data_IF_524617061713
#
_entry.id   IF_524617061713
#
_cell.length_a   1.000
_cell.length_b   1.000
_cell.length_c   1.000
_cell.angle_alpha   90.00
_cell.angle_beta   90.00
_cell.angle_gamma   90.00
#
_symmetry.space_group_name_H-M   'P 1'
#
loop_
_entity.id
_entity.type
_entity.pdbx_description
1 polymer ?
#
# COMPACT_ATOMS: atom_id res chain seq x y z
N UNK A 1 30.17 -41.25 -5.19
CA UNK A 1 29.07 -41.41 -6.15
C UNK A 1 29.12 -40.11 -6.91
N UNK A 2 29.25 -39.97 -8.38
CA UNK A 2 29.42 -38.52 -8.79
C UNK A 2 27.85 -38.43 -9.25
N UNK A 3 28.23 -36.89 -8.88
CA UNK A 3 26.39 -36.26 -9.26
C UNK A 3 27.01 -35.08 -10.55
N UNK A 4 25.84 -34.85 -11.45
CA UNK A 4 26.30 -33.65 -12.35
C UNK A 4 26.13 -32.28 -11.29
N UNK A 5 26.76 -31.05 -11.83
CA UNK A 5 27.43 -30.32 -11.65
C UNK A 5 27.60 -29.16 -12.09
N UNK A 6 27.47 -27.49 -12.12
CA UNK A 6 27.73 -26.97 -12.93
C UNK A 6 29.16 -26.29 -12.05
N UNK A 7 30.25 -25.49 -12.86
CA UNK A 7 31.13 -24.58 -12.16
C UNK A 7 30.92 -23.13 -12.37
N UNK A 8 30.47 -22.64 -11.35
CA UNK A 8 30.68 -21.21 -11.56
C UNK A 8 31.86 -20.30 -10.93
N UNK A 9 32.32 -20.41 -10.18
CA UNK A 9 34.01 -20.19 -9.76
C UNK A 9 35.00 -20.90 -9.67
N UNK A 10 36.31 -20.67 -10.64
CA UNK A 10 37.40 -21.84 -10.37
C UNK A 10 38.34 -20.44 -9.39
N UNK A 11 39.15 -20.73 -8.39
CA UNK A 11 40.19 -20.73 -7.32
C UNK A 11 40.99 -20.87 -7.93
N UNK A 12 42.27 -20.76 -8.99
CA UNK A 12 43.26 -21.29 -9.45
C UNK A 12 44.69 -21.60 -8.51
N UNK A 13 44.46 -20.15 -7.14
CA UNK A 13 45.49 -20.28 -6.37
C UNK A 13 45.52 -21.73 -5.09
N UNK A 14 44.12 -21.71 -5.05
CA UNK A 14 44.10 -22.86 -3.65
C UNK A 14 43.52 -24.00 -4.93
N UNK A 15 43.06 -24.05 -5.91
CA UNK A 15 42.79 -25.60 -6.64
C UNK A 15 41.81 -25.97 -6.45
N UNK A 16 41.12 -25.25 -6.19
CA UNK A 16 39.13 -25.69 -5.56
C UNK A 16 38.62 -24.87 -6.72
N UNK A 17 37.22 -25.74 -6.70
CA UNK A 17 35.89 -24.53 -7.34
C UNK A 17 35.05 -24.53 -6.70
N UNK A 18 34.12 -23.91 -6.91
CA UNK A 18 32.55 -23.85 -6.60
C UNK A 18 31.61 -24.01 -7.81
N UNK A 19 31.00 -25.38 -7.22
CA UNK A 19 30.49 -25.61 -8.37
C UNK A 19 28.83 -26.22 -7.40
N UNK A 20 27.78 -26.04 -8.70
CA UNK A 20 26.47 -25.85 -7.77
C UNK A 20 25.77 -27.10 -8.69
N UNK A 21 24.89 -28.20 -7.81
CA UNK A 21 24.49 -29.34 -8.17
C UNK A 21 23.50 -29.23 -8.85
N UNK A 22 23.06 -29.67 -9.97
CA UNK A 22 22.02 -29.92 -11.38
C UNK A 22 20.84 -30.79 -10.59
N UNK A 23 19.90 -29.99 -10.25
CA UNK A 23 18.75 -30.66 -9.86
C UNK A 23 18.27 -30.26 -8.46
N UNK A 24 19.34 -29.90 -7.31
CA UNK A 24 19.20 -29.55 -5.85
C UNK A 24 19.47 -28.09 -5.44
N UNK A 25 20.14 -27.28 -6.63
CA UNK A 25 20.41 -25.82 -6.31
C UNK A 25 21.53 -25.95 -4.98
N UNK A 26 22.31 -26.34 -4.21
CA UNK A 26 22.78 -26.58 -3.45
C UNK A 26 24.04 -26.46 -4.24
N UNK A 27 25.27 -25.22 -3.72
CA UNK A 27 26.35 -25.26 -3.89
C UNK A 27 27.40 -25.36 -2.94
N UNK A 28 28.46 -26.12 -3.83
CA UNK A 28 29.60 -26.74 -3.01
C UNK A 28 30.89 -26.36 -3.30
N UNK A 29 31.74 -26.16 -2.79
CA UNK A 29 33.36 -25.87 -3.08
C UNK A 29 34.02 -27.35 -2.85
N UNK A 30 34.40 -27.87 -4.00
CA UNK A 30 35.26 -29.11 -4.47
C UNK A 30 36.02 -28.94 -4.88
N UNK A 31 37.38 -29.39 -4.41
CA UNK A 31 38.43 -29.63 -4.89
C UNK A 31 39.04 -29.64 -6.62
N UNK A 32 39.48 -29.10 -7.43
CA UNK A 32 39.48 -29.29 -8.94
C UNK A 32 40.11 -31.48 -9.85
N UNK A 33 40.59 -31.46 -8.18
CA UNK A 33 40.89 -32.75 -8.85
C UNK A 33 39.92 -34.38 -8.78
N UNK A 34 38.73 -34.02 -7.93
CA UNK A 34 37.36 -34.58 -7.67
C UNK A 34 36.31 -34.30 -8.57
N UNK A 35 36.94 -33.32 -9.90
CA UNK A 35 35.96 -33.06 -11.05
C UNK A 35 36.41 -33.86 -11.95
N UNK A 36 35.01 -34.30 -12.82
CA UNK A 36 35.10 -35.71 -13.98
C UNK A 36 34.29 -34.81 -15.38
N UNK A 37 35.06 -34.94 -16.31
CA UNK A 37 34.49 -34.63 -17.28
C UNK A 37 33.30 -34.80 -17.64
N UNK A 38 31.98 -33.96 -18.12
CA UNK A 38 30.83 -34.56 -18.59
C UNK A 38 30.98 -35.47 -19.72
N UNK A 39 30.18 -36.89 -19.75
CA UNK A 39 30.30 -37.76 -21.21
C UNK A 39 29.23 -36.60 -21.75
N UNK A 40 29.10 -36.55 -22.66
CA UNK A 40 27.80 -36.22 -23.83
C UNK A 40 26.88 -36.66 -24.40
N UNK A 41 26.67 -37.62 -23.69
CA UNK A 41 24.96 -38.17 -23.86
C UNK A 41 24.41 -37.80 -22.26
N UNK A 42 25.15 -37.28 -21.11
CA UNK A 42 24.31 -36.28 -20.15
C UNK A 42 23.94 -34.98 -20.70
N UNK A 43 24.92 -34.15 -21.62
CA UNK A 43 24.58 -32.99 -22.01
C UNK A 43 23.22 -32.48 -22.35
N UNK A 44 22.64 -33.56 -23.14
CA UNK A 44 21.42 -33.16 -23.75
C UNK A 44 20.31 -33.29 -22.77
N UNK A 45 20.61 -34.10 -22.14
CA UNK A 45 19.02 -34.40 -20.84
C UNK A 45 19.23 -32.98 -19.88
N UNK A 46 19.89 -32.46 -19.20
CA UNK A 46 20.12 -31.06 -18.65
C UNK A 46 19.42 -30.09 -19.24
N UNK A 47 19.93 -29.69 -21.01
CA UNK A 47 19.42 -28.87 -21.23
C UNK A 47 17.66 -28.53 -21.37
N UNK A 48 17.50 -29.94 -21.55
CA UNK A 48 15.84 -30.06 -21.52
C UNK A 48 14.86 -30.17 -20.19
N UNK A 49 15.50 -30.68 -19.08
CA UNK A 49 15.36 -30.69 -17.81
C UNK A 49 15.06 -29.00 -17.35
N UNK A 50 16.38 -28.26 -17.55
CA UNK A 50 15.93 -26.80 -17.17
C UNK A 50 15.63 -26.00 -18.16
N UNK A 51 15.32 -26.37 -19.60
CA UNK A 51 14.22 -25.26 -19.82
C UNK A 51 12.90 -25.87 -19.49
N UNK A 52 12.69 -26.93 -18.95
CA UNK A 52 11.19 -27.63 -18.35
C UNK A 52 10.58 -26.69 -16.72
N UNK A 53 11.99 -26.58 -16.01
CA UNK A 53 11.95 -25.90 -14.76
C UNK A 53 11.66 -24.54 -15.29
N UNK A 54 12.36 -23.91 -15.97
CA UNK A 54 12.23 -22.69 -16.05
C UNK A 54 10.58 -22.17 -16.82
N UNK A 55 10.03 -22.99 -17.59
CA UNK A 55 8.89 -22.73 -18.37
C UNK A 55 7.99 -22.42 -17.03
N UNK A 56 8.03 -23.79 -15.73
CA UNK A 56 7.48 -24.26 -15.10
C UNK A 56 7.57 -23.02 -13.55
N UNK A 57 8.24 -22.37 -13.55
CA UNK A 57 8.46 -21.19 -12.86
C UNK A 57 8.51 -19.53 -13.25
N UNK A 58 8.37 -19.82 -14.32
CA UNK A 58 7.74 -18.40 -15.38
C UNK A 58 5.83 -18.67 -14.96
N UNK A 59 5.25 -19.72 -15.17
CA UNK A 59 4.00 -20.04 -14.69
C UNK A 59 3.59 -19.87 -13.86
N UNK A 60 4.23 -20.33 -12.42
CA UNK A 60 3.88 -19.71 -11.21
C UNK A 60 3.88 -18.90 -10.85
N UNK A 61 4.76 -17.93 -11.43
CA UNK A 61 5.12 -16.60 -10.83
C UNK A 61 3.59 -15.65 -11.91
N UNK A 62 3.45 -15.73 -13.38
CA UNK A 62 1.87 -15.47 -13.90
C UNK A 62 0.74 -16.17 -12.71
N UNK A 63 0.82 -17.14 -12.70
CA UNK A 63 -0.74 -17.58 -12.06
C UNK A 63 -0.68 -16.89 -10.50
N UNK A 64 0.53 -15.89 -9.60
CA UNK A 64 0.44 -15.42 -8.25
C UNK A 64 0.15 -13.76 -8.98
N UNK A 65 0.57 -13.41 -10.14
CA UNK A 65 0.66 -11.96 -10.26
C UNK A 65 -1.22 -12.19 -10.75
N UNK A 66 -2.38 -12.85 -10.95
CA UNK A 66 -3.22 -13.16 -11.31
C UNK A 66 -4.15 -13.09 -10.43
N UNK A 67 -3.45 -14.20 -9.56
CA UNK A 67 -4.28 -14.34 -7.77
C UNK A 67 -4.36 -12.82 -7.23
N UNK A 68 -2.84 -12.37 -7.34
CA UNK A 68 -3.14 -10.76 -6.39
C UNK A 68 -3.98 -9.52 -7.29
N UNK A 69 -3.82 -9.60 -8.52
CA UNK A 69 -4.42 -8.84 -9.35
C UNK A 69 -6.40 -8.84 -8.98
N UNK A 70 -6.78 -10.18 -8.98
CA UNK A 70 -8.10 -10.92 -8.41
C UNK A 70 -8.35 -10.03 -7.11
N UNK A 71 -7.33 -10.36 -6.38
CA UNK A 71 -7.87 -9.90 -4.93
C UNK A 71 -7.72 -8.47 -4.34
N UNK A 72 -7.00 -7.71 -5.67
CA UNK A 72 -6.83 -6.01 -5.60
C UNK A 72 -8.22 -5.33 -6.11
N UNK A 73 -8.57 -6.16 -7.23
CA UNK A 73 -9.77 -5.84 -7.76
C UNK A 73 -10.80 -6.22 -6.78
N UNK A 74 -10.91 -7.53 -6.03
CA UNK A 74 -12.17 -7.32 -5.23
C UNK A 74 -11.83 -6.17 -3.70
N UNK A 75 -11.17 -6.18 -3.53
CA UNK A 75 -11.08 -5.32 -2.57
C UNK A 75 -11.46 -4.05 -3.22
N UNK A 76 -10.90 -3.38 -3.96
CA UNK A 76 -11.32 -1.76 -4.89
C UNK A 76 -12.83 -1.89 -4.89
N UNK A 77 -13.41 -3.18 -5.56
CA UNK A 77 -15.10 -2.93 -5.20
C UNK A 77 -16.21 -2.64 -4.03
N UNK A 78 -15.26 -3.56 -3.20
CA UNK A 78 -15.82 -3.60 -1.51
C UNK A 78 -16.10 -1.99 -1.35
N UNK A 79 -14.80 -1.25 -1.29
CA UNK A 79 -14.48 0.17 -0.97
C UNK A 79 -15.21 1.25 -1.61
N UNK A 80 -15.81 0.28 -2.92
CA UNK A 80 -16.46 1.51 -3.85
C UNK A 80 -18.07 1.61 -3.67
N UNK A 81 -18.22 -0.22 -3.05
CA UNK A 81 -19.89 -0.23 -2.82
C UNK A 81 -20.05 0.52 -1.03
N UNK A 82 -18.88 0.50 -0.15
CA UNK A 82 -19.10 1.32 1.01
C UNK A 82 -18.76 2.57 0.48
N UNK A 83 -18.22 3.25 0.06
CA UNK A 83 -18.53 4.68 -0.50
C UNK A 83 -19.64 5.13 -1.08
N UNK A 84 -20.31 4.16 -1.92
CA UNK A 84 -21.35 4.22 -2.26
C UNK A 84 -22.80 4.67 -1.41
N UNK A 85 -22.62 3.34 -0.52
CA UNK A 85 -23.58 3.61 0.41
C UNK A 85 -23.43 4.64 1.35
N UNK A 86 -22.53 5.38 2.03
CA UNK A 86 -22.27 6.27 2.67
C UNK A 86 -22.45 7.61 1.80
N UNK A 87 -22.41 7.81 0.94
CA UNK A 87 -22.68 8.95 -0.32
C UNK A 87 -24.68 8.57 0.01
N UNK A 88 -24.99 7.96 -0.54
CA UNK A 88 -26.39 7.42 -0.68
C UNK A 88 -26.95 7.78 1.02
N UNK A 89 -26.44 7.96 1.93
CA UNK A 89 -27.22 7.80 3.37
C UNK A 89 -27.18 9.07 3.38
N UNK A 90 -26.13 9.92 2.99
CA UNK A 90 -25.94 12.05 3.03
C UNK A 90 -26.60 12.73 2.23
N UNK A 91 -27.11 11.66 1.27
CA UNK A 91 -27.94 12.57 0.18
C UNK A 91 -29.27 11.86 0.71
N UNK A 92 -29.64 11.04 1.43
CA UNK A 92 -31.24 10.54 2.17
C UNK A 92 -31.33 12.06 3.13
N UNK A 93 -30.17 11.98 3.78
CA UNK A 93 -29.96 12.67 5.15
C UNK A 93 -30.09 14.19 4.54
N UNK A 94 -29.35 14.86 3.48
CA UNK A 94 -29.85 16.11 3.07
C UNK A 94 -31.35 16.19 2.36
N UNK A 95 -32.00 15.47 1.80
CA UNK A 95 -32.93 15.21 0.96
C UNK A 95 -34.00 15.69 2.23
N UNK A 96 -33.71 14.62 3.49
CA UNK A 96 -35.10 14.51 4.53
C UNK A 96 -34.18 16.44 5.46
N UNK A 97 -33.47 16.38 5.64
CA UNK A 97 -33.18 17.80 5.80
C UNK A 97 -33.52 19.12 4.70
N UNK A 98 -33.20 19.10 3.55
CA UNK A 98 -33.98 19.73 2.75
C UNK A 98 -36.01 20.28 2.88
N UNK A 99 -36.34 18.71 2.98
CA UNK A 99 -37.36 18.74 2.90
C UNK A 99 -38.10 19.28 4.17
N UNK A 100 -37.44 18.70 5.35
CA UNK A 100 -37.86 19.49 6.90
C UNK A 100 -37.71 21.08 6.32
N UNK A 101 -36.60 22.17 5.85
CA UNK A 101 -36.60 22.94 5.46
C UNK A 101 -37.51 23.95 4.00
N UNK A 102 -38.29 23.22 3.55
CA UNK A 102 -38.98 23.52 2.14
C UNK A 102 -40.15 23.77 2.55
N UNK A 103 -41.06 23.56 3.57
CA UNK A 103 -42.11 23.41 4.05
C UNK A 103 -42.11 25.16 4.91
N UNK A 104 -42.84 26.24 4.80
CA UNK A 104 -43.36 26.96 5.00
C UNK A 104 -42.34 27.88 6.66
N UNK A 105 -41.86 28.70 6.30
CA UNK A 105 -40.59 29.51 6.64
C UNK A 105 -40.79 30.34 7.06
N UNK A 106 -41.62 31.08 8.26
CA UNK A 106 -41.60 32.07 8.82
C UNK A 106 -41.66 31.96 10.66
N UNK A 107 -40.38 32.49 10.92
CA UNK A 107 -39.56 32.44 12.19
C UNK A 107 -38.31 31.27 12.24
N UNK A 108 -37.84 30.68 11.27
CA UNK A 108 -36.69 30.19 11.44
C UNK A 108 -35.48 30.41 11.40
N UNK A 109 -34.13 30.60 11.70
CA UNK A 109 -33.06 30.52 12.11
C UNK A 109 -32.36 29.98 11.21
N UNK A 110 -32.10 30.73 9.53
CA UNK A 110 -31.06 30.01 8.80
C UNK A 110 -30.19 29.25 8.61
N UNK A 111 -29.28 29.78 9.85
CA UNK A 111 -27.82 28.97 10.59
C UNK A 111 -27.97 28.41 11.84
N UNK A 112 -27.30 27.05 12.04
CA UNK A 112 -27.31 26.87 13.50
C UNK A 112 -26.07 27.48 14.34
N UNK A 113 -26.37 27.84 15.53
CA UNK A 113 -24.80 28.24 15.74
C UNK A 113 -23.99 27.48 16.59
N UNK A 114 -24.24 26.20 16.16
CA UNK A 114 -22.97 24.90 15.90
C UNK A 114 -22.73 24.52 14.77
N UNK A 115 -23.22 25.70 13.76
CA UNK A 115 -22.71 24.69 11.77
C UNK A 115 -21.47 25.17 11.95
N UNK A 116 -20.72 24.46 11.23
CA UNK A 116 -19.08 24.78 10.96
C UNK A 116 -19.10 25.83 10.05
N UNK A 117 -18.00 26.96 10.36
CA UNK A 117 -18.13 27.70 9.34
C UNK A 117 -17.75 27.24 7.79
N UNK A 118 -18.01 27.97 6.87
CA UNK A 118 -17.88 27.51 5.62
C UNK A 118 -16.62 28.41 5.17
N UNK A 119 -15.30 29.00 6.37
CA UNK A 119 -13.98 29.35 5.75
C UNK A 119 -13.23 29.26 7.54
N UNK A 120 -12.24 28.19 6.72
CA UNK A 120 -11.03 27.70 7.89
C UNK A 120 -10.35 28.37 8.84
N UNK A 121 -11.23 30.15 8.84
CA UNK A 121 -10.80 30.88 10.30
C UNK A 121 -12.40 30.72 11.20
N UNK A 122 -12.96 30.24 10.77
CA UNK A 122 -14.57 30.37 11.94
C UNK A 122 -14.28 29.00 13.45
N UNK A 123 -14.30 30.25 13.95
CA UNK A 123 -14.09 28.86 15.29
C UNK A 123 -15.53 28.81 16.04
N UNK A 124 -16.07 27.59 16.09
CA UNK A 124 -17.61 27.40 16.56
C UNK A 124 -17.40 27.50 18.28
N UNK A 125 -18.12 28.08 18.82
CA UNK A 125 -18.39 28.15 20.28
C UNK A 125 -17.52 28.98 20.75
N UNK A 126 -17.37 30.28 20.30
CA UNK A 126 -17.12 31.27 20.93
C UNK A 126 -18.32 32.39 21.30
N UNK A 127 -19.14 32.29 21.91
CA UNK A 127 -20.34 33.27 22.14
C UNK A 127 -20.45 34.76 23.09
N UNK A 128 -20.69 35.49 22.30
CA UNK A 128 -21.24 36.35 23.58
C UNK A 128 -22.23 35.83 24.37
N UNK A 129 -21.80 35.55 25.93
CA UNK A 129 -23.15 35.07 26.72
C UNK A 129 -24.10 36.74 27.03
N UNK A 130 -24.67 36.38 26.18
CA UNK A 130 -26.86 37.41 26.47
C UNK A 130 -26.25 39.02 26.34
N UNK A 131 -25.16 39.76 25.52
CA UNK A 131 -25.24 40.97 25.36
C UNK A 131 -25.80 41.34 24.03
N UNK A 132 -26.99 42.05 23.69
CA UNK A 132 -27.37 42.71 22.68
C UNK A 132 -26.44 43.64 21.95
N UNK A 133 -25.89 44.54 22.31
CA UNK A 133 -25.24 45.17 21.58
C UNK A 133 -23.58 45.62 21.64
N UNK A 134 -22.78 44.60 22.35
CA UNK A 134 -21.50 45.16 22.61
C UNK A 134 -20.88 44.02 21.70
N UNK A 135 -19.63 44.27 20.69
CA UNK A 135 -18.67 43.73 19.69
C UNK A 135 -18.09 42.78 20.95
N UNK A 136 -17.99 41.79 20.64
CA UNK A 136 -17.47 40.67 21.27
C UNK A 136 -15.51 40.96 21.53
N UNK A 137 -15.31 40.70 23.03
CA UNK A 137 -14.54 40.98 23.80
C UNK A 137 -12.92 40.42 22.35
N UNK A 138 -12.46 41.35 21.90
CA UNK A 138 -10.83 41.05 20.85
C UNK A 138 -10.25 39.57 21.94
N UNK A 139 -10.54 38.35 20.75
CA UNK A 139 -9.89 37.33 20.95
C UNK A 139 -8.40 37.48 21.08
N UNK A 140 -7.74 38.14 21.79
CA UNK A 140 -6.24 37.89 22.05
C UNK A 140 -5.49 36.51 21.73
N UNK A 141 -4.76 36.44 20.73
CA UNK A 141 -4.02 35.48 20.12
C UNK A 141 -2.81 34.57 21.45
N UNK A 142 -3.46 33.66 21.75
CA UNK A 142 -2.14 33.14 22.79
C UNK A 142 -1.24 32.25 22.03
N UNK A 143 -1.41 32.37 20.38
CA UNK A 143 -0.39 31.93 19.80
C UNK A 143 1.41 32.01 20.10
N UNK A 144 1.12 33.74 21.23
CA UNK A 144 2.62 33.96 21.95
C UNK A 144 3.23 32.81 22.60
N UNK A 145 2.14 31.97 22.88
CA UNK A 145 3.01 30.66 24.13
C UNK A 145 3.09 29.90 23.00
N UNK A 146 2.63 29.33 21.86
CA UNK A 146 2.75 27.90 21.50
C UNK A 146 4.14 27.71 20.74
N UNK A 147 5.19 27.49 21.36
CA UNK A 147 6.61 26.90 21.00
C UNK A 147 6.78 26.11 20.32
N UNK A 148 5.69 25.71 19.58
CA UNK A 148 5.55 24.42 18.10
C UNK A 148 6.26 24.90 16.83
N UNK A 149 6.24 26.67 17.01
CA UNK A 149 6.87 26.98 15.39
C UNK A 149 8.07 27.77 15.22
N UNK A 150 8.62 27.37 16.43
CA UNK A 150 10.20 27.01 16.86
C UNK A 150 11.12 26.12 16.63
N UNK A 151 10.59 25.05 15.73
CA UNK A 151 11.27 23.65 15.27
C UNK A 151 11.77 24.65 13.98
N UNK A 152 12.65 24.75 13.55
CA UNK A 152 13.20 24.73 11.99
C UNK A 152 13.02 22.99 11.37
N UNK A 153 12.63 22.91 10.23
CA UNK A 153 12.23 21.92 9.44
C UNK A 153 13.48 21.53 8.89
#
# INVERSE_FOLDING_TARGET
RCYEAEIEEIDEENGTAAVTFAGYGNAEVTPLFNLKPILVSYRKRHKHKMSFFLLSRKEMIAQQREYKKKKALKKAQRIKELEQEREDQKVKWQQFNNRAYSKNKKGQVKRSIFASPESVTGKVGVGTCGIADKPMTQYQDTSKYNVRHLMPQ
#
